data_IF_600747189766
#
_entry.id   IF_600747189766
#
_cell.length_a   1.000
_cell.length_b   1.000
_cell.length_c   1.000
_cell.angle_alpha   90.00
_cell.angle_beta   90.00
_cell.angle_gamma   90.00
#
_symmetry.space_group_name_H-M   'P 1'
#
loop_
_entity.id
_entity.type
_entity.pdbx_description
1 polymer ?
#
# COMPACT_ATOMS: atom_id res chain seq x y z
N UNK A 1 15.20 -7.25 -4.53
CA UNK A 1 15.94 -6.35 -5.91
C UNK A 1 14.60 -5.51 -6.09
N UNK A 2 15.17 -4.28 -5.55
CA UNK A 2 14.25 -3.44 -4.88
C UNK A 2 14.79 -1.83 -5.49
N UNK A 3 15.01 -1.83 -7.24
CA UNK A 3 15.57 -0.78 -7.35
C UNK A 3 14.31 -0.51 -8.50
N UNK A 4 13.29 -0.89 -8.29
CA UNK A 4 11.72 0.01 -9.06
C UNK A 4 10.88 0.84 -8.08
N UNK A 5 11.03 0.92 -6.73
CA UNK A 5 9.93 1.78 -6.00
C UNK A 5 10.99 2.80 -5.44
N UNK A 6 12.30 3.09 -5.40
CA UNK A 6 12.87 3.80 -5.11
C UNK A 6 12.77 5.09 -5.81
N UNK A 7 12.84 4.95 -7.24
CA UNK A 7 12.70 6.14 -8.69
C UNK A 7 11.53 6.69 -8.29
N UNK A 8 10.49 5.97 -8.12
CA UNK A 8 8.82 6.34 -8.05
C UNK A 8 8.73 7.49 -6.90
N UNK A 9 9.28 6.98 -5.74
CA UNK A 9 9.28 7.51 -4.15
C UNK A 9 10.01 8.90 -4.42
N UNK A 10 10.84 8.60 -4.97
CA UNK A 10 12.19 10.36 -5.39
C UNK A 10 11.52 10.95 -5.95
N UNK A 11 10.62 10.64 -7.13
CA UNK A 11 10.05 11.87 -8.37
C UNK A 11 8.89 12.19 -7.40
N UNK A 12 8.05 11.41 -6.62
CA UNK A 12 6.82 12.13 -5.98
C UNK A 12 7.27 12.97 -4.80
N UNK A 13 8.16 12.76 -3.74
CA UNK A 13 8.29 13.89 -3.50
C UNK A 13 9.46 15.47 -3.31
N UNK A 14 9.41 15.00 -4.98
CA UNK A 14 9.95 16.97 -5.66
C UNK A 14 8.86 17.10 -6.06
N UNK A 15 7.32 16.53 -6.26
CA UNK A 15 6.22 17.25 -6.72
C UNK A 15 5.31 17.82 -6.12
N UNK A 16 5.68 18.26 -4.66
CA UNK A 16 4.64 18.97 -3.42
C UNK A 16 3.38 19.45 -3.62
N UNK A 17 2.89 19.58 -5.58
CA UNK A 17 1.47 20.10 -5.39
C UNK A 17 1.12 19.15 -6.01
N UNK A 18 1.60 17.64 -5.96
CA UNK A 18 1.02 16.62 -6.98
C UNK A 18 -0.27 16.28 -5.80
N UNK A 19 -1.70 16.25 -6.89
CA UNK A 19 -2.62 15.88 -6.09
C UNK A 19 -3.17 14.92 -6.58
N UNK A 20 -3.02 14.41 -7.85
CA UNK A 20 -3.82 13.12 -8.53
C UNK A 20 -2.20 12.21 -9.22
N UNK A 21 -2.19 10.94 -8.92
CA UNK A 21 -1.41 9.80 -9.01
C UNK A 21 -1.80 8.91 -9.89
N UNK A 22 -2.09 8.77 -11.57
CA UNK A 22 -1.82 7.57 -12.22
C UNK A 22 -1.16 6.83 -12.78
N UNK A 23 -1.24 5.71 -11.48
CA UNK A 23 0.14 4.48 -12.47
C UNK A 23 -0.66 2.97 -12.53
N UNK A 24 -2.13 3.33 -13.23
CA UNK A 24 -2.53 2.11 -13.58
C UNK A 24 -1.91 1.31 -15.15
N UNK A 25 -2.49 0.37 -14.89
CA UNK A 25 -1.67 -0.94 -16.09
C UNK A 25 -0.44 -0.46 -16.03
N UNK A 26 0.40 -0.94 -15.14
CA UNK A 26 1.64 -1.06 -15.40
C UNK A 26 1.89 -2.52 -14.83
N UNK A 27 3.90 -2.68 -14.21
CA UNK A 27 3.89 -3.59 -13.55
C UNK A 27 4.40 -3.36 -11.93
N UNK A 28 3.83 -2.46 -11.28
CA UNK A 28 4.35 -2.06 -9.84
C UNK A 28 3.81 -3.07 -8.94
N UNK A 29 4.77 -3.69 -8.57
CA UNK A 29 4.97 -4.24 -7.18
C UNK A 29 5.03 -4.26 -5.89
N UNK A 30 5.06 -2.88 -5.90
CA UNK A 30 4.90 -2.24 -4.61
C UNK A 30 4.24 -0.82 -4.95
N UNK A 31 3.92 -0.08 -3.90
CA UNK A 31 3.66 1.25 -3.81
C UNK A 31 4.39 2.31 -2.65
N UNK A 32 5.52 3.07 -2.90
CA UNK A 32 6.30 3.88 -1.97
C UNK A 32 5.54 4.41 -0.67
N UNK A 33 5.77 4.43 0.41
CA UNK A 33 5.25 4.72 1.35
C UNK A 33 5.37 6.37 1.24
N UNK A 34 6.10 7.29 0.29
CA UNK A 34 6.22 8.39 0.08
C UNK A 34 5.12 8.76 -0.51
N UNK A 35 4.47 7.82 -1.52
CA UNK A 35 3.00 8.10 -1.93
C UNK A 35 1.63 8.59 -0.90
N UNK A 36 1.83 7.73 0.48
CA UNK A 36 1.05 7.61 1.50
C UNK A 36 1.46 9.21 2.55
N UNK A 37 2.47 9.30 2.50
CA UNK A 37 2.65 10.58 3.19
C UNK A 37 3.06 11.78 2.28
N UNK A 38 2.25 11.72 1.18
CA UNK A 38 2.62 13.11 0.46
C UNK A 38 1.24 13.72 1.00
N UNK A 39 1.98 15.12 1.12
CA UNK A 39 0.48 15.80 2.07
C UNK A 39 -0.55 17.00 0.90
N UNK A 40 -0.08 16.61 -0.40
CA UNK A 40 -0.90 17.57 -1.22
C UNK A 40 -2.16 15.84 -2.04
N UNK A 41 -1.57 14.81 -1.92
CA UNK A 41 -2.15 13.86 -2.61
C UNK A 41 -3.25 13.38 -2.15
N UNK A 42 -4.46 13.81 -3.36
CA UNK A 42 -5.64 13.03 -2.47
C UNK A 42 -5.76 11.89 -3.58
N UNK A 43 -5.74 11.59 -4.60
CA UNK A 43 -6.51 10.70 -5.30
C UNK A 43 -5.42 9.87 -6.11
N UNK A 44 -5.26 8.72 -6.20
CA UNK A 44 -3.89 7.13 -6.21
C UNK A 44 -4.98 5.91 -7.28
N UNK A 45 -4.43 6.15 -8.67
CA UNK A 45 -5.19 5.14 -9.04
C UNK A 45 -3.92 4.05 -9.46
N UNK A 46 -3.91 3.12 -8.89
CA UNK A 46 -3.03 2.02 -9.33
C UNK A 46 -3.56 0.76 -9.59
N UNK A 47 -4.80 0.76 -10.35
CA UNK A 47 -5.12 -0.13 -11.21
C UNK A 47 -4.31 -0.99 -11.55
N UNK A 48 -4.65 -2.71 -11.75
CA UNK A 48 -4.70 -2.97 -13.48
C UNK A 48 -2.56 -3.34 -13.10
N UNK A 49 -2.23 -3.54 -11.89
CA UNK A 49 -0.71 -4.11 -11.81
C UNK A 49 -0.35 -4.90 -10.82
N UNK A 50 0.34 -5.32 -10.40
CA UNK A 50 0.89 -6.37 -9.39
C UNK A 50 1.46 -6.41 -7.89
N UNK A 51 0.54 -5.37 -7.11
CA UNK A 51 0.97 -5.34 -6.14
C UNK A 51 0.38 -6.41 -4.75
N UNK A 52 0.06 -7.37 -5.52
CA UNK A 52 -0.59 -8.78 -4.73
C UNK A 52 0.71 -9.79 -4.88
N UNK A 53 1.46 -9.56 -5.93
CA UNK A 53 2.39 -10.39 -5.84
C UNK A 53 3.74 -10.10 -5.00
N UNK A 54 4.09 -8.31 -4.90
CA UNK A 54 4.94 -7.66 -3.59
C UNK A 54 4.22 -7.83 -2.31
N UNK A 55 3.17 -7.91 -2.04
CA UNK A 55 2.82 -7.94 -0.73
C UNK A 55 2.64 -9.39 -0.21
N UNK A 56 2.97 -10.26 -1.25
CA UNK A 56 2.96 -11.46 -0.98
C UNK A 56 4.20 -12.07 -0.23
N UNK A 57 5.52 -12.05 -1.72
CA UNK A 57 7.11 -11.73 -1.26
C UNK A 57 7.02 -11.14 0.33
N UNK A 58 6.68 -9.68 0.55
CA UNK A 58 7.11 -9.11 1.50
C UNK A 58 6.25 -10.01 3.07
N UNK A 59 5.21 -10.44 2.86
CA UNK A 59 4.22 -11.27 3.71
C UNK A 59 5.08 -12.34 4.21
N UNK A 60 5.62 -13.30 3.17
CA UNK A 60 6.74 -14.20 3.19
C UNK A 60 7.63 -14.20 3.85
N UNK A 61 8.78 -13.13 4.07
CA UNK A 61 9.46 -12.56 4.40
C UNK A 61 9.88 -12.12 5.87
N UNK A 62 8.06 -11.64 5.92
CA UNK A 62 7.86 -11.55 7.10
C UNK A 62 7.87 -12.51 8.43
N UNK A 63 6.80 -13.61 7.72
CA UNK A 63 6.97 -14.75 8.21
C UNK A 63 7.92 -15.62 9.06
N UNK A 64 8.94 -15.60 8.11
CA UNK A 64 10.48 -15.94 8.10
C UNK A 64 11.48 -15.14 9.52
N UNK A 65 10.93 -13.71 9.86
CA UNK A 65 11.23 -13.11 10.57
C UNK A 65 10.57 -13.40 11.60
N UNK A 66 9.42 -13.40 11.82
CA UNK A 66 8.29 -13.33 13.03
C UNK A 66 8.84 -14.94 13.42
N UNK A 67 8.93 -16.01 12.77
CA UNK A 67 8.99 -17.25 13.53
C UNK A 67 10.26 -17.23 13.93
N UNK A 68 11.41 -16.27 13.58
CA UNK A 68 13.02 -16.39 14.92
C UNK A 68 12.64 -15.48 15.96
N UNK A 69 11.53 -15.02 16.18
CA UNK A 69 11.20 -13.91 17.12
C UNK A 69 10.02 -13.82 17.89
N UNK A 70 9.46 -15.35 18.27
CA UNK A 70 8.28 -15.26 18.43
C UNK A 70 8.20 -14.55 20.04
N UNK A 71 8.99 -13.92 20.48
CA UNK A 71 8.38 -13.26 21.72
C UNK A 71 8.42 -11.22 21.79
N UNK A 72 8.40 -11.76 19.71
CA UNK A 72 8.46 -10.18 19.60
C UNK A 72 6.72 -9.49 19.46
N UNK A 73 6.59 -8.53 20.16
CA UNK A 73 5.42 -7.58 20.18
C UNK A 73 4.84 -7.50 18.68
N UNK A 74 3.25 -7.69 19.02
CA UNK A 74 2.77 -7.40 17.11
C UNK A 74 3.07 -5.62 16.98
N UNK A 75 3.68 -4.95 17.88
CA UNK A 75 3.37 -3.69 17.61
C UNK A 75 5.02 -4.01 17.12
N UNK A 76 5.60 -4.65 17.35
CA UNK A 76 7.39 -4.59 16.63
C UNK A 76 7.74 -4.48 15.69
N UNK A 77 6.98 -5.37 14.80
CA UNK A 77 7.23 -6.03 13.38
C UNK A 77 6.16 -6.63 13.10
N UNK A 78 4.92 -5.29 12.83
CA UNK A 78 3.04 -5.85 12.28
C UNK A 78 3.38 -6.32 11.04
N UNK A 79 2.79 -6.61 10.19
CA UNK A 79 2.12 -7.83 8.79
C UNK A 79 2.31 -6.45 8.05
N UNK A 80 3.05 -6.79 7.14
CA UNK A 80 3.53 -5.99 5.81
C UNK A 80 2.13 -5.33 5.56
N UNK A 81 0.91 -5.63 4.96
CA UNK A 81 -0.36 -5.30 4.67
C UNK A 81 -0.73 -4.48 5.33
N UNK A 82 -0.83 -4.93 7.16
CA UNK A 82 -1.22 -3.67 8.43
C UNK A 82 -0.54 -2.56 8.06
N UNK A 83 1.05 -2.33 7.74
CA UNK A 83 1.68 -1.12 8.00
C UNK A 83 1.60 -0.16 6.91
N UNK A 84 0.95 -0.77 5.59
CA UNK A 84 0.14 -0.17 4.59
C UNK A 84 -0.52 0.96 4.78
N UNK A 85 -1.29 -0.62 5.68
CA UNK A 85 -2.88 0.32 6.07
C UNK A 85 -2.98 1.23 6.75
N UNK A 86 -2.55 1.35 7.97
CA UNK A 86 -1.80 2.11 9.00
C UNK A 86 -1.27 3.62 8.32
N UNK A 87 -0.45 3.73 7.36
CA UNK A 87 -0.22 4.33 6.28
C UNK A 87 -1.11 5.22 5.60
N UNK A 88 -2.06 4.11 4.67
CA UNK A 88 -3.31 4.47 4.58
C UNK A 88 -4.31 5.17 5.29
N UNK A 89 -4.76 5.33 6.35
CA UNK A 89 -4.86 5.40 7.91
C UNK A 89 -4.84 6.97 7.71
N UNK A 90 -3.28 7.06 8.20
CA UNK A 90 -2.55 8.16 8.70
C UNK A 90 -2.51 9.33 7.30
N UNK A 91 -3.04 8.82 5.93
CA UNK A 91 -2.39 9.55 4.90
C UNK A 91 -3.38 10.71 3.97
N UNK A 92 -3.29 11.53 3.66
CA UNK A 92 -4.30 12.92 3.08
C UNK A 92 -4.80 12.24 2.09
N UNK A 93 -5.33 11.14 1.02
CA UNK A 93 -5.50 10.16 0.15
C UNK A 93 -6.91 10.43 0.44
N UNK A 94 -7.70 10.73 -0.49
CA UNK A 94 -9.40 10.51 0.13
C UNK A 94 -9.81 9.62 -1.03
N UNK A 95 -9.33 8.92 -2.39
CA UNK A 95 -9.32 8.10 -3.34
C UNK A 95 -8.82 7.40 -3.75
N UNK A 96 -8.64 5.70 -3.61
CA UNK A 96 -7.58 5.22 -3.88
C UNK A 96 -7.88 3.49 -4.54
N UNK A 97 -7.70 3.52 -5.88
CA UNK A 97 -7.91 2.42 -6.40
C UNK A 97 -7.02 1.45 -6.84
N UNK A 98 -6.63 0.16 -5.94
CA UNK A 98 -6.02 -0.80 -6.42
C UNK A 98 -6.55 -2.43 -6.99
N UNK A 99 -7.52 -1.84 -7.63
CA UNK A 99 -8.20 -3.14 -7.95
C UNK A 99 -6.96 -3.71 -8.97
N UNK A 100 -7.30 -4.89 -9.83
CA UNK A 100 -6.65 -5.75 -10.36
C UNK A 100 -4.66 -5.88 -10.01
N UNK A 101 -5.29 -5.70 -8.73
CA UNK A 101 -3.56 -6.03 -8.64
C UNK A 101 -3.20 -7.59 -8.13
N UNK A 102 -3.71 -8.44 -8.43
CA UNK A 102 -3.36 -9.63 -8.06
C UNK A 102 -3.74 -10.13 -6.34
N UNK A 103 -4.09 -9.35 -5.98
CA UNK A 103 -4.22 -9.70 -4.23
C UNK A 103 -4.84 -11.39 -4.47
N UNK A 104 -4.46 -11.68 -3.05
CA UNK A 104 -5.06 -12.88 -2.40
C UNK A 104 -6.80 -12.55 -2.12
N UNK A 105 -7.07 -12.99 -1.23
CA UNK A 105 -8.20 -13.52 -0.70
C UNK A 105 -7.83 -12.75 0.96
N UNK A 106 -7.54 -12.60 1.47
CA UNK A 106 -6.80 -12.55 2.81
C UNK A 106 -6.29 -11.33 2.63
N UNK A 107 -6.03 -10.74 1.31
CA UNK A 107 -5.21 -9.01 1.25
C UNK A 107 -6.21 -8.60 1.33
N UNK A 108 -7.22 -9.31 0.21
CA UNK A 108 -8.74 -8.15 -0.27
C UNK A 108 -9.14 -7.85 0.89
N UNK A 109 -9.61 -8.88 1.93
CA UNK A 109 -10.12 -8.78 3.23
C UNK A 109 -9.57 -7.80 4.08
N UNK A 110 -8.28 -7.63 4.02
CA UNK A 110 -7.40 -6.51 5.06
C UNK A 110 -7.98 -5.15 4.77
N UNK A 111 -7.99 -5.74 3.22
CA UNK A 111 -8.51 -4.17 2.44
C UNK A 111 -9.68 -3.41 2.31
N UNK A 112 -10.88 -4.43 2.48
CA UNK A 112 -12.23 -4.27 2.64
C UNK A 112 -12.67 -4.03 3.87
N UNK A 113 -11.82 -4.20 4.76
CA UNK A 113 -12.03 -3.88 6.43
C UNK A 113 -11.68 -2.39 6.38
N UNK A 114 -10.75 -1.86 5.95
CA UNK A 114 -9.74 -0.55 5.92
C UNK A 114 -10.64 0.17 4.97
N UNK A 115 -11.26 -0.10 3.82
CA UNK A 115 -12.53 1.00 3.75
C UNK A 115 -13.57 0.88 3.69
N UNK A 116 -14.29 -0.42 4.89
CA UNK A 116 -15.40 -0.18 5.60
C UNK A 116 -15.01 0.88 6.53
N UNK A 117 -13.72 1.04 7.64
CA UNK A 117 -13.78 2.00 8.29
C UNK A 117 -13.13 3.01 8.09
N UNK A 118 -13.10 3.29 6.60
CA UNK A 118 -12.79 4.90 6.08
C UNK A 118 -13.95 5.20 5.36
N UNK A 119 -14.72 4.37 5.83
CA UNK A 119 -16.37 5.14 4.97
C UNK A 119 -16.87 6.35 4.80
N UNK A 120 -17.00 7.16 4.38
CA UNK A 120 -16.90 8.28 4.56
C UNK A 120 -15.96 9.54 4.70
N UNK A 121 -15.18 9.29 4.84
CA UNK A 121 -13.74 10.19 4.72
C UNK A 121 -12.78 9.83 3.47
N UNK A 122 -13.07 8.09 3.30
CA UNK A 122 -11.89 7.95 2.00
C UNK A 122 -12.92 7.36 1.45
N UNK A 123 -12.37 7.03 -0.02
CA UNK A 123 -13.01 5.71 -1.19
C UNK A 123 -11.83 5.35 -1.16
N UNK A 124 -12.09 3.81 -0.84
CA UNK A 124 -10.85 2.47 -1.55
C UNK A 124 -11.29 1.51 -1.98
N UNK A 125 -11.09 1.32 -3.31
CA UNK A 125 -11.37 0.37 -4.51
C UNK A 125 -10.73 -0.92 -4.12
N UNK A 126 -11.46 -1.76 -3.91
CA UNK A 126 -10.41 -3.10 -3.80
C UNK A 126 -11.25 -4.32 -4.35
N UNK A 127 -11.06 -4.98 -5.36
CA UNK A 127 -11.88 -6.11 -5.82
C UNK A 127 -10.64 -6.70 -6.83
#
# INVERSE_FOLDING_TARGET
GDACSCRLAVAIEKLPNLHTLVVANNQLRTLPDSILKHKALRTVDARANRLGDGIADEKETWRRRRSRRPNANQDDDPEPIEAYLASLRASSVQHIDVRDNGFDEETKQAWREVAEELRGSKEVLVV
#
